data_IF_665380071835
#
_entry.id   IF_665380071835
#
_cell.length_a   1.000
_cell.length_b   1.000
_cell.length_c   1.000
_cell.angle_alpha   90.00
_cell.angle_beta   90.00
_cell.angle_gamma   90.00
#
_symmetry.space_group_name_H-M   'P 1'
#
loop_
_entity.id
_entity.type
_entity.pdbx_description
1 polymer ?
#
# COMPACT_ATOMS: atom_id res chain seq x y z
N UNK A 1 -22.06 58.62 19.20
CA UNK A 1 -20.69 59.61 18.91
C UNK A 1 -20.07 59.41 17.48
N UNK A 2 -20.55 60.20 17.04
CA UNK A 2 -20.07 60.22 15.83
C UNK A 2 -18.37 60.73 15.46
N UNK A 3 -17.82 60.25 14.34
CA UNK A 3 -17.13 60.36 13.28
C UNK A 3 -16.11 59.89 12.64
N UNK A 4 -16.32 59.23 11.51
CA UNK A 4 -16.48 59.45 9.92
C UNK A 4 -14.78 58.65 9.71
N UNK A 5 -14.79 58.44 8.79
CA UNK A 5 -13.87 57.92 7.66
C UNK A 5 -13.63 59.07 7.26
N UNK A 6 -12.08 59.22 6.64
CA UNK A 6 -11.45 59.98 5.27
C UNK A 6 -10.64 59.16 4.63
N UNK A 7 -10.97 59.29 3.43
CA UNK A 7 -9.81 57.98 2.25
C UNK A 7 -8.73 59.50 1.41
N UNK A 8 -7.91 58.89 0.97
CA UNK A 8 -7.09 59.31 -0.33
C UNK A 8 -5.19 59.38 -0.22
N UNK A 9 -4.82 59.47 -0.94
CA UNK A 9 -5.11 59.15 -2.76
C UNK A 9 -3.83 58.08 -3.35
N UNK A 10 -4.70 58.04 -4.39
CA UNK A 10 -3.48 57.14 -5.26
C UNK A 10 -2.86 57.91 -5.86
N UNK A 11 -1.14 57.26 -5.68
CA UNK A 11 -0.25 57.59 -6.99
C UNK A 11 0.49 56.08 -7.80
N UNK A 12 0.42 56.19 -8.97
CA UNK A 12 0.65 57.34 -10.16
C UNK A 12 0.72 55.97 -11.41
N UNK A 13 -0.44 56.44 -12.65
CA UNK A 13 -0.19 55.87 -13.44
C UNK A 13 1.27 56.15 -14.47
N UNK A 14 1.38 55.10 -15.35
CA UNK A 14 2.35 55.15 -16.60
C UNK A 14 3.71 54.90 -16.22
N UNK A 15 4.30 53.88 -16.82
CA UNK A 15 4.97 54.26 -18.03
C UNK A 15 5.22 52.62 -19.16
N UNK A 16 4.39 52.67 -19.97
CA UNK A 16 4.31 52.23 -21.64
C UNK A 16 5.15 51.51 -22.24
N UNK A 17 4.68 50.53 -22.70
CA UNK A 17 5.19 49.45 -23.68
C UNK A 17 6.52 49.87 -24.23
N UNK A 18 7.35 48.74 -24.19
CA UNK A 18 7.71 48.82 -25.58
C UNK A 18 9.21 47.59 -25.01
N UNK A 19 9.37 46.31 -25.37
CA UNK A 19 9.90 45.67 -26.67
C UNK A 19 9.07 44.23 -26.91
N UNK A 20 8.34 43.97 -28.03
CA UNK A 20 8.20 42.52 -28.19
C UNK A 20 9.40 42.66 -29.54
N UNK A 21 9.42 41.16 -29.68
CA UNK A 21 9.76 41.14 -31.02
C UNK A 21 11.81 40.67 -30.53
N UNK A 22 12.16 40.14 -30.66
CA UNK A 22 13.22 38.30 -30.82
C UNK A 22 13.49 38.11 -29.84
N UNK A 23 12.97 36.30 -30.09
CA UNK A 23 13.32 35.59 -31.07
C UNK A 23 12.34 34.75 -30.85
N UNK A 24 11.92 34.05 -32.05
CA UNK A 24 11.31 32.76 -32.84
C UNK A 24 11.86 31.44 -32.85
N UNK A 25 11.39 30.57 -32.55
CA UNK A 25 12.01 29.07 -32.23
C UNK A 25 12.76 28.87 -31.29
N UNK A 26 12.96 27.70 -30.69
CA UNK A 26 12.78 26.13 -31.09
C UNK A 26 12.20 25.83 -30.44
N UNK A 27 10.39 25.88 -30.94
CA UNK A 27 9.85 24.28 -30.85
C UNK A 27 10.32 23.44 -31.57
N UNK A 28 11.25 22.44 -30.90
CA UNK A 28 11.96 21.10 -31.24
C UNK A 28 12.80 20.98 -30.09
N UNK A 29 12.66 20.98 -29.14
CA UNK A 29 12.96 20.07 -27.69
C UNK A 29 12.29 18.72 -27.54
N UNK A 30 11.59 17.67 -27.86
CA UNK A 30 11.62 16.76 -27.12
C UNK A 30 12.12 17.05 -26.13
N UNK A 31 11.33 17.40 -25.29
CA UNK A 31 11.68 17.28 -23.51
C UNK A 31 12.52 15.40 -23.43
N UNK A 32 13.76 15.17 -23.59
CA UNK A 32 13.90 13.79 -22.70
C UNK A 32 12.79 13.38 -21.59
N UNK A 33 12.19 13.06 -21.87
CA UNK A 33 11.36 11.71 -20.93
C UNK A 33 12.63 10.97 -20.74
N UNK A 34 13.23 10.88 -20.42
CA UNK A 34 14.54 10.01 -19.76
C UNK A 34 13.36 9.22 -18.72
N UNK A 35 12.75 8.00 -19.79
CA UNK A 35 12.42 6.89 -18.86
C UNK A 35 13.62 6.64 -18.39
N UNK A 36 13.29 6.23 -17.06
CA UNK A 36 14.27 5.46 -16.23
C UNK A 36 14.71 4.40 -16.79
N UNK A 37 16.19 3.74 -17.47
CA UNK A 37 16.45 2.61 -17.89
C UNK A 37 16.19 1.49 -16.54
N UNK A 38 15.16 1.00 -17.04
CA UNK A 38 15.11 -0.09 -16.40
C UNK A 38 16.49 -0.51 -16.03
N UNK A 39 16.27 -1.15 -14.46
CA UNK A 39 17.20 -1.84 -14.13
C UNK A 39 17.73 -3.09 -15.11
N UNK A 40 19.05 -3.08 -15.50
CA UNK A 40 19.62 -4.26 -16.18
C UNK A 40 19.36 -5.07 -15.25
N UNK A 41 18.60 -6.56 -15.75
CA UNK A 41 18.69 -7.40 -15.27
C UNK A 41 20.12 -8.36 -15.11
N UNK A 42 20.02 -9.43 -13.97
CA UNK A 42 20.98 -10.33 -14.09
C UNK A 42 21.58 -10.82 -15.16
N UNK A 43 22.66 -10.71 -15.71
CA UNK A 43 23.32 -11.28 -16.90
C UNK A 43 22.91 -12.72 -17.28
N UNK A 44 22.54 -13.39 -16.27
CA UNK A 44 21.56 -14.99 -16.29
C UNK A 44 20.40 -14.89 -16.90
N UNK A 45 19.58 -13.42 -16.94
CA UNK A 45 18.40 -13.22 -17.40
C UNK A 45 18.58 -12.86 -18.78
N UNK A 46 19.66 -12.41 -19.30
CA UNK A 46 19.91 -11.50 -20.32
C UNK A 46 19.59 -12.42 -21.53
N UNK A 47 20.12 -13.91 -21.66
CA UNK A 47 19.96 -15.00 -22.48
C UNK A 47 18.68 -15.84 -22.24
N UNK A 48 17.69 -15.41 -21.54
CA UNK A 48 16.47 -15.83 -21.57
C UNK A 48 15.60 -15.08 -22.21
N UNK A 49 15.05 -15.65 -23.47
CA UNK A 49 14.24 -14.74 -24.48
C UNK A 49 12.59 -14.85 -23.87
N UNK A 50 12.32 -13.36 -23.77
CA UNK A 50 11.55 -13.22 -23.10
C UNK A 50 9.75 -14.30 -23.61
N UNK A 51 9.32 -15.10 -22.89
CA UNK A 51 8.24 -16.05 -23.54
C UNK A 51 7.12 -15.44 -23.69
N UNK A 52 7.14 -13.91 -23.83
CA UNK A 52 5.24 -13.38 -24.37
C UNK A 52 4.42 -13.16 -25.11
N UNK A 53 4.84 -14.67 -26.28
CA UNK A 53 4.25 -15.15 -27.58
C UNK A 53 3.88 -16.36 -27.26
N UNK A 54 3.34 -16.92 -25.98
CA UNK A 54 2.58 -17.78 -25.95
C UNK A 54 0.87 -17.02 -25.66
N UNK A 55 0.07 -18.47 -25.96
CA UNK A 55 -1.20 -17.76 -25.46
C UNK A 55 -1.35 -17.64 -24.39
N UNK A 56 -2.24 -16.62 -23.79
CA UNK A 56 -2.50 -16.57 -22.36
C UNK A 56 -3.71 -16.70 -21.92
N UNK A 57 -4.13 -17.93 -21.49
CA UNK A 57 -5.14 -18.45 -21.04
C UNK A 57 -6.00 -17.76 -20.22
N UNK A 58 -5.46 -17.07 -19.24
CA UNK A 58 -5.73 -16.00 -18.09
C UNK A 58 -6.79 -14.92 -19.38
N UNK A 59 -7.76 -14.24 -17.84
CA UNK A 59 -8.68 -13.35 -18.99
C UNK A 59 -8.76 -12.34 -17.69
N UNK A 60 -8.77 -11.21 -17.78
CA UNK A 60 -8.69 -10.24 -16.70
C UNK A 60 -10.21 -10.35 -16.12
N UNK A 61 -10.57 -10.06 -15.38
CA UNK A 61 -12.01 -9.82 -14.79
C UNK A 61 -11.54 -8.06 -13.64
N UNK A 62 -12.28 -6.74 -14.18
CA UNK A 62 -11.83 -5.81 -13.87
C UNK A 62 -12.72 -5.47 -12.68
N UNK A 63 -14.08 -6.16 -12.57
CA UNK A 63 -15.01 -5.71 -11.04
C UNK A 63 -14.75 -6.86 -10.02
N UNK A 64 -13.47 -7.64 -10.12
CA UNK A 64 -13.52 -8.69 -9.03
C UNK A 64 -13.06 -7.42 -7.51
N UNK A 65 -13.53 -8.59 -6.23
CA UNK A 65 -13.43 -7.56 -5.12
C UNK A 65 -13.76 -6.54 -4.80
N UNK A 66 -15.63 -5.93 -4.98
CA UNK A 66 -15.75 -4.83 -4.69
C UNK A 66 -15.81 -4.47 -2.87
N UNK A 67 -15.16 -3.96 -2.21
CA UNK A 67 -14.96 -3.66 -1.45
C UNK A 67 -16.78 -2.99 -0.61
N UNK A 68 -17.57 -3.66 0.40
CA UNK A 68 -18.54 -3.19 1.43
C UNK A 68 -18.70 -1.53 1.44
N UNK A 69 -19.56 -1.00 1.69
CA UNK A 69 -19.96 0.67 2.29
C UNK A 69 -19.14 1.50 1.95
N UNK A 70 -18.82 1.46 0.39
CA UNK A 70 -18.78 2.24 -0.77
C UNK A 70 -17.08 2.35 -0.60
N UNK A 71 -16.60 1.58 0.03
CA UNK A 71 -14.91 1.81 0.38
C UNK A 71 -13.91 1.68 -0.95
N UNK A 72 -12.85 2.21 -1.30
CA UNK A 72 -11.88 1.68 -2.05
C UNK A 72 -10.96 0.86 -1.51
N UNK A 73 -10.41 -0.05 -2.34
CA UNK A 73 -9.00 -0.45 -2.07
C UNK A 73 -7.87 0.44 -2.01
N UNK A 74 -7.22 0.24 -0.49
CA UNK A 74 -5.56 0.63 -1.07
C UNK A 74 -5.02 0.33 -1.76
N UNK A 75 -3.57 0.35 -1.30
CA UNK A 75 -2.14 -0.62 -1.90
C UNK A 75 -2.49 -2.66 -1.32
N UNK A 76 -2.56 -3.10 -2.35
CA UNK A 76 -2.79 -4.33 -1.97
C UNK A 76 -1.74 -4.94 -2.33
N UNK A 77 -0.95 -5.60 -1.27
CA UNK A 77 0.44 -5.97 -1.32
C UNK A 77 0.16 -7.55 -1.46
N UNK A 78 -0.89 -8.01 -0.63
CA UNK A 78 -1.23 -9.46 0.05
C UNK A 78 -2.34 -10.24 -0.72
N UNK A 79 -2.04 -11.02 -1.16
CA UNK A 79 -2.83 -12.19 -1.62
C UNK A 79 -2.40 -13.88 -1.35
N UNK A 80 -3.49 -14.46 -0.82
CA UNK A 80 -3.24 -15.90 -1.00
C UNK A 80 -4.67 -16.78 -1.07
N UNK A 81 -4.79 -18.31 -1.30
CA UNK A 81 -5.65 -18.74 -1.36
C UNK A 81 -6.60 -19.57 0.26
N UNK A 82 -7.39 -19.15 0.25
CA UNK A 82 -7.74 -19.60 1.57
C UNK A 82 -8.03 -21.12 1.54
N UNK A 83 -7.42 -22.17 2.49
CA UNK A 83 -7.60 -23.73 2.91
C UNK A 83 -8.58 -24.20 2.11
N UNK A 84 -9.78 -23.61 2.34
CA UNK A 84 -10.63 -24.27 0.84
C UNK A 84 -10.46 -24.13 -0.16
N UNK A 85 -9.65 -23.87 -0.75
CA UNK A 85 -9.13 -24.06 -2.32
C UNK A 85 -10.08 -22.88 -3.14
N UNK A 86 -11.41 -22.44 -2.41
CA UNK A 86 -12.17 -21.79 -3.61
C UNK A 86 -11.83 -19.54 -2.91
N UNK A 87 -11.81 -19.83 -1.96
CA UNK A 87 -11.95 -18.45 -1.20
C UNK A 87 -10.69 -17.49 -1.32
N UNK A 88 -10.54 -15.74 -1.80
CA UNK A 88 -9.38 -15.57 -1.76
C UNK A 88 -8.95 -14.66 -0.79
N UNK A 89 -7.72 -14.52 0.06
CA UNK A 89 -7.67 -13.85 1.14
C UNK A 89 -6.89 -12.17 0.54
N UNK A 90 -6.81 -10.93 0.89
CA UNK A 90 -6.57 -10.21 0.77
C UNK A 90 -6.05 -9.56 1.39
N UNK A 91 -4.49 -8.10 1.49
CA UNK A 91 -4.17 -7.45 3.16
C UNK A 91 -4.26 -6.36 1.81
N UNK A 92 -5.78 -5.20 2.09
CA UNK A 92 -5.75 -4.47 1.83
C UNK A 92 -4.93 -2.91 2.97
N UNK A 93 -4.36 -1.64 2.19
CA UNK A 93 -3.97 -0.64 3.11
C UNK A 93 -4.51 0.48 3.29
N UNK A 94 -6.20 -0.22 4.10
CA UNK A 94 -6.78 0.52 4.28
C UNK A 94 -7.51 1.60 3.97
N UNK A 95 -7.89 1.79 2.41
CA UNK A 95 -7.83 2.34 1.15
C UNK A 95 -7.38 3.28 0.95
N UNK A 96 -5.74 3.20 1.45
CA UNK A 96 -4.20 4.20 0.86
C UNK A 96 -3.35 4.10 0.87
N UNK A 97 -1.97 4.02 1.25
CA UNK A 97 -0.89 2.69 1.90
C UNK A 97 -0.40 3.04 3.15
N UNK A 98 -1.96 2.68 3.93
CA UNK A 98 -1.18 2.55 5.41
C UNK A 98 -2.40 1.98 6.50
N UNK A 99 -2.73 1.46 6.85
CA UNK A 99 -3.73 1.33 8.24
C UNK A 99 -3.34 1.96 9.17
N UNK A 100 -2.40 2.78 9.81
CA UNK A 100 -2.02 3.45 11.11
C UNK A 100 -3.04 4.19 12.01
N UNK A 101 -4.18 4.78 11.14
CA UNK A 101 -4.83 5.93 11.30
C UNK A 101 -6.32 5.25 10.59
N UNK A 102 -6.58 4.57 10.55
CA UNK A 102 -8.07 3.35 10.14
C UNK A 102 -8.20 2.39 11.25
N UNK A 103 -9.58 2.07 11.19
CA UNK A 103 -10.42 1.16 12.12
C UNK A 103 -11.35 0.66 10.82
N UNK A 104 -10.86 -0.22 10.21
CA UNK A 104 -11.13 -0.64 8.92
C UNK A 104 -10.47 -2.15 8.58
N UNK A 105 -11.34 -3.29 9.16
CA UNK A 105 -10.53 -4.18 8.66
C UNK A 105 -9.74 -4.24 7.31
N UNK A 106 -8.33 -4.70 7.20
CA UNK A 106 -7.29 -4.77 6.06
C UNK A 106 -7.61 -6.02 6.01
N UNK A 107 -7.54 -7.12 6.43
CA UNK A 107 -7.57 -8.23 5.89
C UNK A 107 -8.88 -8.83 5.36
N UNK A 108 -9.24 -9.09 4.36
CA UNK A 108 -10.32 -9.59 3.67
C UNK A 108 -10.16 -10.98 2.65
N UNK A 109 -11.53 -11.72 3.04
CA UNK A 109 -11.46 -12.61 2.26
C UNK A 109 -12.88 -12.90 1.09
N UNK A 110 -12.79 -13.58 0.30
CA UNK A 110 -13.06 -12.92 -0.99
C UNK A 110 -13.96 -14.32 -1.59
N UNK A 111 -14.97 -14.25 -2.24
CA UNK A 111 -15.76 -15.14 -2.73
C UNK A 111 -15.01 -15.44 -4.48
N UNK A 112 -15.72 -16.44 -5.15
CA UNK A 112 -15.30 -16.17 -6.54
C UNK A 112 -16.01 -15.68 -7.18
N UNK A 113 -17.12 -14.56 -6.79
CA UNK A 113 -17.63 -13.98 -7.53
C UNK A 113 -17.06 -12.32 -6.74
N UNK A 114 -16.42 -12.43 -6.17
CA UNK A 114 -15.61 -11.27 -5.89
C UNK A 114 -16.56 -10.49 -4.16
N UNK A 115 -17.30 -10.79 -4.18
CA UNK A 115 -18.17 -10.57 -2.68
C UNK A 115 -17.04 -11.02 -1.82
N UNK A 116 -17.22 -9.43 -0.68
CA UNK A 116 -16.60 -10.04 0.60
C UNK A 116 -17.46 -10.87 1.27
N UNK A 117 -16.69 -11.71 2.01
CA UNK A 117 -17.30 -12.64 2.73
C UNK A 117 -17.07 -12.70 4.50
N UNK A 118 -16.06 -11.82 4.64
CA UNK A 118 -15.22 -12.17 6.04
C UNK A 118 -14.63 -10.42 5.46
N UNK A 119 -13.86 -10.50 6.96
CA UNK A 119 -12.69 -9.20 7.36
C UNK A 119 -12.73 -9.30 8.62
N UNK A 120 -11.24 -9.17 8.77
CA UNK A 120 -10.70 -8.86 10.43
C UNK A 120 -9.50 -7.99 10.03
N UNK A 121 -8.47 -7.78 11.51
CA UNK A 121 -7.54 -7.09 11.64
C UNK A 121 -7.54 -5.69 11.64
N UNK A 122 -8.63 -4.77 11.79
CA UNK A 122 -8.56 -3.37 12.39
C UNK A 122 -7.72 -3.24 13.48
N UNK A 123 -6.80 -2.48 13.42
CA UNK A 123 -6.01 -1.56 14.65
C UNK A 123 -5.22 -2.82 15.06
N UNK A 124 -5.12 -4.15 14.40
CA UNK A 124 -4.36 -4.77 14.63
C UNK A 124 -2.72 -4.27 13.83
N UNK A 125 -2.97 -4.29 12.46
CA UNK A 125 -2.13 -3.96 11.61
C UNK A 125 -1.89 -2.71 10.69
N UNK A 126 -0.34 -1.96 10.48
CA UNK A 126 -0.04 -0.49 9.95
C UNK A 126 0.33 -0.84 8.68
N UNK A 127 0.74 -1.96 8.12
CA UNK A 127 1.26 -2.03 6.48
C UNK A 127 1.16 -3.77 6.13
N UNK A 128 0.02 -4.53 6.02
CA UNK A 128 0.24 -5.74 5.27
C UNK A 128 1.43 -5.57 4.34
N UNK A 129 1.90 -6.28 4.43
CA UNK A 129 3.23 -6.93 2.91
C UNK A 129 3.02 -8.33 2.35
N UNK A 130 3.08 -9.07 3.27
CA UNK A 130 3.25 -10.35 2.48
C UNK A 130 2.20 -11.54 3.42
N UNK A 131 1.98 -12.58 2.94
CA UNK A 131 0.63 -13.36 3.91
C UNK A 131 1.21 -14.86 3.37
N UNK A 132 0.69 -15.70 4.43
CA UNK A 132 0.23 -17.56 3.84
C UNK A 132 -0.78 -17.79 4.83
N UNK A 133 -1.00 -19.12 4.05
CA UNK A 133 -2.13 -19.65 4.94
C UNK A 133 -1.97 -21.17 5.35
N UNK A 134 -1.94 -21.42 6.66
CA UNK A 134 -1.36 -22.65 7.19
C UNK A 134 -2.41 -23.67 7.09
N UNK A 135 -2.14 -24.98 7.08
CA UNK A 135 -3.02 -26.31 7.24
C UNK A 135 -4.13 -26.24 8.27
N UNK A 136 -4.10 -25.56 8.80
CA UNK A 136 -5.28 -25.13 9.75
C UNK A 136 -6.11 -24.07 9.34
N UNK A 137 -5.96 -23.20 8.84
CA UNK A 137 -6.59 -22.14 7.74
C UNK A 137 -5.89 -20.77 8.57
N UNK A 138 -5.03 -20.84 9.31
CA UNK A 138 -4.43 -19.02 10.42
C UNK A 138 -4.33 -18.45 9.40
N UNK A 139 -4.39 -17.16 9.28
CA UNK A 139 -3.95 -16.24 8.25
C UNK A 139 -2.67 -15.60 8.95
N UNK A 140 -1.69 -15.72 8.16
CA UNK A 140 -0.52 -15.50 8.83
C UNK A 140 -0.19 -13.99 7.52
N UNK A 141 0.38 -12.72 8.69
CA UNK A 141 0.64 -11.44 7.43
C UNK A 141 1.94 -10.95 7.98
N UNK A 142 2.73 -10.96 7.26
CA UNK A 142 3.84 -9.80 7.46
C UNK A 142 3.15 -8.00 7.63
N UNK A 143 3.92 -7.78 8.77
CA UNK A 143 3.45 -6.30 8.89
C UNK A 143 4.60 -5.26 8.81
N UNK A 144 4.45 -5.14 7.48
CA UNK A 144 6.19 -4.73 7.95
C UNK A 144 6.64 -3.50 8.30
N UNK A 145 5.99 -2.32 7.85
CA UNK A 145 6.62 -0.85 8.61
C UNK A 145 6.24 -0.74 10.29
N UNK A 146 6.18 0.06 11.19
CA UNK A 146 5.89 0.88 12.22
C UNK A 146 4.95 2.02 11.81
N UNK A 147 4.57 2.73 12.42
CA UNK A 147 3.66 4.11 12.05
C UNK A 147 4.69 5.00 12.04
N UNK A 148 4.89 6.27 11.29
CA UNK A 148 5.81 6.94 11.23
C UNK A 148 5.15 8.54 12.14
N UNK A 149 6.07 9.27 12.45
CA UNK A 149 5.50 10.69 13.18
C UNK A 149 4.58 11.05 13.29
N UNK A 150 4.20 11.26 11.85
CA UNK A 150 2.65 11.81 11.19
C UNK A 150 1.44 10.90 11.84
N UNK A 151 1.51 9.76 11.59
CA UNK A 151 0.34 8.78 12.08
C UNK A 151 0.82 8.87 13.13
N UNK A 152 1.62 8.43 14.27
CA UNK A 152 1.29 8.58 15.37
C UNK A 152 0.98 9.77 16.32
N UNK A 153 1.22 10.69 15.52
CA UNK A 153 0.52 12.31 16.16
C UNK A 153 -1.07 12.15 15.92
N UNK A 154 -1.87 11.56 14.71
CA UNK A 154 -3.04 11.65 14.76
C UNK A 154 -3.53 10.04 15.29
N UNK A 155 -3.24 8.88 15.31
CA UNK A 155 -3.26 7.63 16.25
C UNK A 155 -2.21 7.63 17.54
N UNK A 156 -2.17 7.74 18.42
CA UNK A 156 -0.75 7.38 19.22
C UNK A 156 -0.77 6.09 19.88
N UNK A 157 -2.15 5.19 19.16
CA UNK A 157 -2.07 3.42 19.65
C UNK A 157 -1.77 2.60 18.64
N UNK A 158 -0.70 3.35 17.45
CA UNK A 158 -0.19 2.72 16.48
C UNK A 158 1.28 2.90 16.65
N UNK A 159 1.08 3.08 18.16
CA UNK A 159 2.99 3.11 18.34
C UNK A 159 3.64 1.56 18.94
N UNK A 160 2.70 0.56 19.17
CA UNK A 160 2.65 -0.65 19.56
C UNK A 160 2.41 -1.53 18.46
N UNK A 161 2.95 -1.28 17.15
CA UNK A 161 2.14 -2.38 16.06
C UNK A 161 3.38 -2.29 14.75
N UNK A 162 3.11 -3.32 14.17
CA UNK A 162 4.08 -2.98 12.85
C UNK A 162 5.81 -3.78 13.40
N UNK A 163 6.31 -3.87 11.97
CA UNK A 163 7.61 -4.54 12.33
C UNK A 163 7.44 -5.94 12.73
N UNK A 164 6.38 -6.75 12.55
CA UNK A 164 6.06 -8.24 13.37
C UNK A 164 5.68 -9.20 11.65
N UNK A 165 5.54 -10.55 12.24
CA UNK A 165 4.26 -11.00 11.65
C UNK A 165 3.60 -11.68 12.79
N UNK A 166 2.42 -12.07 12.36
CA UNK A 166 0.94 -11.62 13.19
C UNK A 166 0.25 -13.32 12.45
N UNK A 167 0.08 -14.21 13.71
CA UNK A 167 -0.76 -15.34 12.90
C UNK A 167 -2.23 -15.10 13.56
N UNK A 168 -3.02 -14.84 12.43
CA UNK A 168 -4.24 -14.92 12.80
C UNK A 168 -5.41 -16.26 12.33
N UNK A 169 -5.95 -16.50 13.57
CA UNK A 169 -7.56 -17.79 13.38
C UNK A 169 -8.15 -17.43 12.17
N UNK A 170 -8.70 -18.43 11.78
CA UNK A 170 -9.49 -18.36 10.35
C UNK A 170 -10.98 -17.16 10.82
N UNK A 171 -11.07 -16.81 12.52
CA UNK A 171 -12.57 -16.02 12.61
C UNK A 171 -11.67 -15.11 12.87
N UNK A 172 -9.96 -14.97 12.83
CA UNK A 172 -9.50 -12.93 12.82
C UNK A 172 -8.93 -12.84 14.46
N UNK A 173 -8.92 -13.84 14.71
CA UNK A 173 -8.29 -13.84 16.88
C UNK A 173 -6.60 -13.93 16.45
N UNK A 174 -6.20 -12.92 17.22
CA UNK A 174 -4.43 -13.14 16.99
C UNK A 174 -4.53 -13.86 18.10
N UNK A 175 -3.24 -15.34 17.15
CA UNK A 175 -3.15 -16.34 18.17
C UNK A 175 -1.44 -16.41 18.18
N UNK A 176 -0.51 -15.82 17.38
CA UNK A 176 0.91 -15.95 17.69
C UNK A 176 1.35 -13.98 16.90
N UNK A 177 2.38 -13.66 17.85
CA UNK A 177 3.23 -12.22 17.16
C UNK A 177 4.50 -12.97 16.81
N UNK A 178 5.10 -12.55 15.95
CA UNK A 178 6.87 -13.19 15.74
C UNK A 178 7.47 -11.75 15.41
N UNK A 179 8.79 -11.57 16.23
CA UNK A 179 8.98 -9.72 16.41
C UNK A 179 8.88 -8.84 17.53
N UNK A 180 9.00 -7.99 17.41
CA UNK A 180 8.40 -6.66 19.03
C UNK A 180 7.49 -5.68 18.25
N UNK A 181 6.61 -5.61 18.32
CA UNK A 181 5.50 -4.78 17.61
C UNK A 181 5.75 -3.52 17.95
N UNK A 182 5.91 -2.68 16.73
CA UNK A 182 6.29 -1.17 17.33
C UNK A 182 8.05 -0.93 16.97
N UNK A 183 9.33 -1.79 16.99
CA UNK A 183 10.42 -1.73 17.04
C UNK A 183 10.82 -2.55 15.85
N UNK A 184 12.27 -1.93 15.39
CA UNK A 184 12.67 -2.39 14.23
C UNK A 184 14.18 -2.93 14.53
N UNK A 185 14.55 -3.90 14.05
CA UNK A 185 15.89 -4.35 14.40
C UNK A 185 15.93 -6.00 13.96
N UNK A 186 17.07 -6.53 14.20
CA UNK A 186 17.76 -7.66 14.31
C UNK A 186 17.10 -8.79 14.84
N UNK A 187 16.86 -9.97 14.07
CA UNK A 187 16.35 -11.39 14.61
C UNK A 187 17.27 -11.58 15.89
N UNK A 188 16.86 -12.28 16.87
CA UNK A 188 15.88 -13.46 16.96
C UNK A 188 14.42 -12.39 17.65
N UNK A 189 14.21 -11.40 18.04
CA UNK A 189 13.56 -10.60 18.36
C UNK A 189 12.70 -9.90 17.92
N UNK A 190 13.58 -9.37 16.55
CA UNK A 190 13.06 -7.96 15.76
C UNK A 190 12.88 -8.58 14.46
N UNK A 191 12.31 -7.83 13.96
CA UNK A 191 12.36 -7.63 11.98
C UNK A 191 12.85 -6.07 11.88
N UNK A 192 13.13 -6.11 10.82
CA UNK A 192 13.37 -4.84 10.15
C UNK A 192 12.38 -4.42 8.79
N UNK A 193 11.15 -4.40 8.04
CA UNK A 193 10.45 -4.63 7.02
C UNK A 193 10.00 -5.89 6.98
N UNK A 194 9.75 -6.96 7.35
CA UNK A 194 9.31 -8.30 6.96
C UNK A 194 8.81 -8.24 5.94
N UNK A 195 8.90 -8.97 4.62
CA UNK A 195 8.54 -8.92 3.44
C UNK A 195 7.05 -9.61 3.63
N UNK A 196 7.22 -11.30 3.84
CA UNK A 196 6.80 -12.06 3.56
C UNK A 196 7.16 -13.39 4.35
N UNK A 197 6.45 -14.52 4.70
CA UNK A 197 5.92 -15.32 5.48
C UNK A 197 5.39 -16.80 5.00
N UNK A 198 6.25 -17.95 5.22
CA UNK A 198 5.38 -19.15 4.32
C UNK A 198 5.61 -20.18 6.17
N UNK A 199 4.79 -20.98 5.89
CA UNK A 199 4.75 -22.24 7.04
C UNK A 199 4.53 -23.55 6.07
N UNK A 200 5.81 -23.76 6.57
CA UNK A 200 5.71 -25.60 5.56
C UNK A 200 4.87 -26.42 6.48
N UNK A 201 4.75 -27.60 5.80
CA UNK A 201 4.13 -28.74 6.21
C UNK A 201 4.15 -29.59 7.61
N UNK A 202 5.62 -29.05 7.99
CA UNK A 202 6.01 -29.52 9.18
C UNK A 202 5.70 -28.12 10.21
N UNK A 203 4.86 -27.14 9.89
CA UNK A 203 5.34 -26.28 10.81
C UNK A 203 6.67 -25.20 11.39
N UNK A 204 7.16 -25.48 10.09
CA UNK A 204 8.59 -24.55 9.99
C UNK A 204 7.72 -23.13 9.87
N UNK A 205 8.71 -21.72 10.11
CA UNK A 205 8.21 -20.86 9.82
C UNK A 205 9.44 -20.28 9.28
#
# INVERSE_FOLDING_TARGET
MNKTWKPVPATGASLLLSVMLACALPALFPGDVRAQRGREGPPEQGSVEPVNLLPNPYVTIRDFGTLPDGRSWGSVSAVNVDIDGIHIWAGDRCGTNSCATSDVDPIVKLDPDGNVVQSFGAGEIIWPHGMDVDAEGNVWIADARIANAGELRANPDAAGKGSSVIKFSPEGEVLMVLGTPGETGDPPTHFTDPNDVLVAPDGSI
#
